data_IF_542521046002
#
_entry.id   IF_542521046002
#
_cell.length_a   1.000
_cell.length_b   1.000
_cell.length_c   1.000
_cell.angle_alpha   90.00
_cell.angle_beta   90.00
_cell.angle_gamma   90.00
#
_symmetry.space_group_name_H-M   'P 1'
#
loop_
_entity.id
_entity.type
_entity.pdbx_description
1 polymer ?
2 non-polymer ?
3 water ?
#
# COMPACT_ATOMS: atom_id res chain seq x y z
N UNK A 1 -2.63 -15.05 14.06
CA UNK A 1 -1.97 -15.09 12.72
C UNK A 1 -2.45 -13.98 11.80
N UNK A 2 -1.50 -13.19 11.28
CA UNK A 2 -1.82 -12.18 10.28
C UNK A 2 -1.65 -12.74 8.85
N UNK A 3 -2.74 -12.67 8.09
CA UNK A 3 -2.81 -13.35 6.80
C UNK A 3 -2.47 -12.39 5.65
N UNK A 4 -1.36 -12.68 4.99
CA UNK A 4 -0.94 -11.92 3.83
C UNK A 4 -1.41 -12.56 2.53
N UNK A 5 -1.98 -11.74 1.66
CA UNK A 5 -2.35 -12.19 0.32
C UNK A 5 -1.52 -11.45 -0.73
N UNK A 6 -0.82 -12.20 -1.57
CA UNK A 6 0.12 -11.63 -2.51
C UNK A 6 -0.32 -12.06 -3.92
N UNK A 7 -0.81 -11.09 -4.71
CA UNK A 7 -1.22 -11.38 -6.07
C UNK A 7 0.01 -11.40 -6.97
N UNK A 8 0.28 -12.57 -7.56
CA UNK A 8 1.50 -12.77 -8.34
C UNK A 8 1.23 -12.62 -9.85
N UNK A 9 2.17 -12.00 -10.54
CA UNK A 9 2.10 -11.79 -11.99
C UNK A 9 3.49 -12.07 -12.55
N UNK A 10 3.60 -12.07 -13.86
CA UNK A 10 4.88 -12.20 -14.52
C UNK A 10 5.53 -10.82 -14.78
N UNK A 11 5.77 -10.06 -13.73
CA UNK A 11 6.35 -8.70 -13.88
C UNK A 11 7.57 -8.57 -12.96
N UNK A 12 8.48 -7.65 -13.30
CA UNK A 12 9.60 -7.35 -12.40
C UNK A 12 9.09 -6.69 -11.14
N UNK A 13 8.02 -5.90 -11.25
CA UNK A 13 7.39 -5.29 -10.08
C UNK A 13 6.95 -6.33 -9.04
N UNK A 14 6.41 -7.45 -9.53
CA UNK A 14 6.02 -8.54 -8.65
C UNK A 14 7.26 -9.19 -8.01
N UNK A 15 8.35 -9.34 -8.76
CA UNK A 15 9.61 -9.84 -8.18
C UNK A 15 10.08 -8.93 -7.03
N UNK A 16 9.99 -7.62 -7.23
CA UNK A 16 10.33 -6.64 -6.19
C UNK A 16 9.41 -6.73 -4.98
N UNK A 17 8.11 -6.89 -5.23
CA UNK A 17 7.15 -7.11 -4.16
C UNK A 17 7.46 -8.37 -3.32
N UNK A 18 7.82 -9.46 -3.98
CA UNK A 18 8.15 -10.71 -3.26
C UNK A 18 9.33 -10.50 -2.28
N UNK A 19 10.37 -9.83 -2.76
CA UNK A 19 11.57 -9.56 -1.95
C UNK A 19 11.20 -8.57 -0.81
N UNK A 20 10.35 -7.61 -1.11
CA UNK A 20 9.92 -6.64 -0.11
C UNK A 20 9.15 -7.33 1.02
N UNK A 21 8.30 -8.29 0.65
CA UNK A 21 7.57 -9.07 1.63
C UNK A 21 8.54 -9.77 2.56
N UNK A 22 9.57 -10.39 1.99
CA UNK A 22 10.60 -11.06 2.78
C UNK A 22 11.28 -10.07 3.73
N UNK A 23 11.65 -8.90 3.20
CA UNK A 23 12.37 -7.88 3.97
C UNK A 23 11.53 -7.33 5.12
N UNK A 24 10.23 -7.17 4.88
CA UNK A 24 9.35 -6.54 5.88
C UNK A 24 8.66 -7.53 6.82
N UNK A 25 8.35 -8.73 6.32
CA UNK A 25 7.61 -9.69 7.12
C UNK A 25 8.33 -11.03 7.30
N UNK A 26 9.51 -11.18 6.70
CA UNK A 26 10.23 -12.45 6.67
C UNK A 26 10.53 -13.08 8.02
N UNK A 27 10.92 -12.25 8.99
CA UNK A 27 11.29 -12.72 10.34
C UNK A 27 10.08 -12.89 11.27
N UNK A 28 8.89 -12.61 10.75
CA UNK A 28 7.66 -12.63 11.55
C UNK A 28 7.04 -14.02 11.58
N UNK A 29 7.03 -14.65 12.75
CA UNK A 29 6.49 -16.01 12.90
C UNK A 29 4.96 -16.07 13.07
N UNK A 30 4.33 -14.89 13.14
CA UNK A 30 2.86 -14.81 13.20
C UNK A 30 2.20 -14.43 11.87
N UNK A 31 2.95 -14.56 10.77
CA UNK A 31 2.44 -14.30 9.42
C UNK A 31 2.21 -15.58 8.65
N UNK A 32 1.09 -15.67 7.94
CA UNK A 32 0.95 -16.64 6.86
C UNK A 32 0.90 -15.88 5.54
N UNK A 33 1.46 -16.50 4.51
CA UNK A 33 1.51 -15.93 3.17
C UNK A 33 0.72 -16.85 2.23
N UNK A 34 -0.18 -16.24 1.46
CA UNK A 34 -0.92 -16.95 0.43
C UNK A 34 -0.63 -16.25 -0.89
N UNK A 35 -0.27 -17.03 -1.91
CA UNK A 35 -0.07 -16.48 -3.25
C UNK A 35 -1.34 -16.71 -4.07
N UNK A 36 -1.78 -15.69 -4.82
CA UNK A 36 -2.92 -15.91 -5.72
C UNK A 36 -2.58 -15.58 -7.17
N UNK A 37 -2.96 -16.48 -8.08
CA UNK A 37 -2.89 -16.20 -9.51
C UNK A 37 -4.26 -16.47 -10.11
N UNK A 38 -4.74 -15.55 -10.96
CA UNK A 38 -6.03 -15.72 -11.64
C UNK A 38 -5.81 -15.84 -13.13
N UNK A 39 -6.21 -16.99 -13.68
CA UNK A 39 -6.20 -17.20 -15.12
C UNK A 39 -7.40 -16.46 -15.75
N UNK A 40 -7.13 -15.61 -16.75
CA UNK A 40 -8.20 -14.85 -17.40
C UNK A 40 -9.17 -15.75 -18.18
N UNK A 41 -10.39 -15.27 -18.42
CA UNK A 41 -11.37 -16.03 -19.19
C UNK A 41 -11.01 -16.06 -20.67
N UNK A 42 -11.44 -17.14 -21.33
CA UNK A 42 -11.11 -17.40 -22.73
C UNK A 42 -11.66 -16.30 -23.65
N UNK A 43 -10.74 -15.64 -24.38
CA UNK A 43 -11.08 -14.85 -25.57
C UNK A 43 -9.90 -14.92 -26.54
N UNK A 44 -10.18 -15.27 -27.80
CA UNK A 44 -9.18 -15.36 -28.86
C UNK A 44 -9.69 -14.73 -30.15
N UNK A 45 -8.78 -14.31 -31.02
CA UNK A 45 -9.12 -14.05 -32.41
C UNK A 45 -9.39 -15.37 -33.15
N UNK A 46 -10.26 -15.32 -34.16
CA UNK A 46 -10.54 -16.47 -35.02
C UNK A 46 -9.29 -17.03 -35.70
N UNK A 47 -8.37 -16.15 -36.10
CA UNK A 47 -7.13 -16.57 -36.75
C UNK A 47 -6.30 -17.45 -35.80
N UNK A 48 -6.28 -17.09 -34.52
CA UNK A 48 -5.56 -17.86 -33.49
C UNK A 48 -6.27 -19.17 -33.16
N UNK A 49 -7.60 -19.14 -33.16
CA UNK A 49 -8.40 -20.36 -32.95
C UNK A 49 -8.02 -21.45 -33.98
N UNK A 50 -7.87 -21.04 -35.24
CA UNK A 50 -7.47 -21.93 -36.34
C UNK A 50 -6.00 -22.31 -36.30
N UNK A 51 -5.14 -21.35 -35.98
CA UNK A 51 -3.69 -21.58 -36.05
C UNK A 51 -3.14 -22.40 -34.89
N UNK A 52 -3.73 -22.25 -33.70
CA UNK A 52 -3.08 -22.74 -32.48
C UNK A 52 -3.98 -23.13 -31.28
N UNK A 53 -5.25 -23.44 -31.54
CA UNK A 53 -6.22 -23.75 -30.48
C UNK A 53 -5.71 -24.61 -29.31
N UNK A 54 -5.13 -25.77 -29.64
CA UNK A 54 -4.66 -26.71 -28.63
C UNK A 54 -3.52 -26.14 -27.78
N UNK A 55 -2.56 -25.48 -28.44
CA UNK A 55 -1.35 -25.01 -27.77
C UNK A 55 -1.49 -23.68 -27.01
N UNK A 56 -2.52 -22.89 -27.32
CA UNK A 56 -2.77 -21.68 -26.52
C UNK A 56 -3.41 -22.04 -25.17
N UNK A 57 -4.32 -23.02 -25.17
CA UNK A 57 -4.90 -23.54 -23.93
C UNK A 57 -3.84 -24.22 -23.05
N UNK A 58 -2.93 -24.95 -23.69
CA UNK A 58 -1.85 -25.64 -23.00
C UNK A 58 -0.88 -24.63 -22.39
N UNK A 59 -0.52 -23.62 -23.18
CA UNK A 59 0.39 -22.55 -22.76
C UNK A 59 -0.20 -21.77 -21.60
N UNK A 60 -1.53 -21.61 -21.57
CA UNK A 60 -2.18 -20.88 -20.49
C UNK A 60 -2.13 -21.62 -19.15
N UNK A 61 -2.29 -22.94 -19.17
CA UNK A 61 -2.08 -23.76 -17.95
C UNK A 61 -0.61 -23.77 -17.52
N UNK A 62 0.29 -23.76 -18.49
CA UNK A 62 1.72 -23.75 -18.17
C UNK A 62 2.14 -22.43 -17.48
N UNK A 63 1.54 -21.31 -17.88
CA UNK A 63 1.78 -20.02 -17.24
C UNK A 63 1.47 -20.06 -15.74
N UNK A 64 0.32 -20.63 -15.41
CA UNK A 64 -0.09 -20.78 -14.02
C UNK A 64 0.90 -21.65 -13.25
N UNK A 65 1.30 -22.78 -13.82
CA UNK A 65 2.27 -23.66 -13.18
C UNK A 65 3.61 -22.95 -12.98
N UNK A 66 4.15 -22.38 -14.06
CA UNK A 66 5.47 -21.75 -14.00
C UNK A 66 5.51 -20.58 -13.04
N UNK A 67 4.46 -19.77 -13.00
CA UNK A 67 4.41 -18.65 -12.07
C UNK A 67 4.37 -19.08 -10.59
N UNK A 68 3.49 -20.03 -10.29
CA UNK A 68 3.31 -20.49 -8.92
C UNK A 68 4.55 -21.26 -8.44
N UNK A 69 5.22 -21.97 -9.36
CA UNK A 69 6.45 -22.67 -9.01
C UNK A 69 7.56 -21.66 -8.74
N UNK A 70 7.69 -20.66 -9.61
CA UNK A 70 8.69 -19.61 -9.41
C UNK A 70 8.59 -18.96 -8.02
N UNK A 71 7.39 -18.51 -7.66
CA UNK A 71 7.24 -17.82 -6.37
C UNK A 71 7.22 -18.76 -5.17
N UNK A 72 6.77 -20.00 -5.36
CA UNK A 72 6.88 -21.00 -4.31
C UNK A 72 8.32 -21.32 -3.98
N UNK A 73 9.16 -21.42 -5.02
CA UNK A 73 10.58 -21.64 -4.82
C UNK A 73 11.20 -20.45 -4.10
N UNK A 74 10.88 -19.25 -4.56
CA UNK A 74 11.45 -18.03 -3.99
C UNK A 74 11.27 -17.99 -2.48
N UNK A 75 10.07 -18.29 -2.02
CA UNK A 75 9.75 -18.18 -0.60
C UNK A 75 10.23 -19.37 0.21
N UNK A 76 10.04 -20.58 -0.31
CA UNK A 76 10.45 -21.80 0.42
C UNK A 76 11.96 -21.83 0.70
N UNK A 77 12.77 -21.37 -0.25
CA UNK A 77 14.22 -21.31 -0.08
C UNK A 77 14.63 -20.30 0.98
N UNK A 78 13.72 -19.39 1.31
CA UNK A 78 13.96 -18.39 2.35
C UNK A 78 13.15 -18.69 3.62
N UNK A 79 12.67 -19.93 3.75
CA UNK A 79 12.06 -20.41 5.00
C UNK A 79 10.56 -20.20 5.17
N UNK A 80 9.89 -19.74 4.10
CA UNK A 80 8.43 -19.51 4.11
C UNK A 80 7.71 -20.49 3.18
N UNK A 81 6.82 -21.31 3.73
CA UNK A 81 6.03 -22.25 2.93
C UNK A 81 4.63 -21.63 2.65
N UNK A 82 4.47 -20.97 1.50
CA UNK A 82 3.22 -20.24 1.23
C UNK A 82 2.05 -21.16 0.82
N UNK A 83 0.83 -20.72 1.10
CA UNK A 83 -0.34 -21.32 0.48
C UNK A 83 -0.43 -20.74 -0.91
N UNK A 84 -0.99 -21.53 -1.84
CA UNK A 84 -1.08 -21.12 -3.24
C UNK A 84 -2.50 -21.32 -3.72
N UNK A 85 -3.09 -20.25 -4.27
CA UNK A 85 -4.46 -20.29 -4.79
C UNK A 85 -4.44 -19.92 -6.26
N UNK A 86 -5.07 -20.77 -7.08
CA UNK A 86 -5.24 -20.48 -8.49
C UNK A 86 -6.73 -20.41 -8.77
N UNK A 87 -7.19 -19.30 -9.35
CA UNK A 87 -8.59 -19.16 -9.73
C UNK A 87 -8.63 -18.95 -11.24
N UNK A 88 -9.82 -19.06 -11.82
CA UNK A 88 -10.06 -18.65 -13.21
C UNK A 88 -11.28 -17.74 -13.23
N UNK A 89 -11.15 -16.59 -13.88
CA UNK A 89 -12.23 -15.61 -13.96
C UNK A 89 -11.63 -14.26 -14.24
N UNK A 90 -12.39 -13.21 -13.95
CA UNK A 90 -11.94 -11.84 -14.13
C UNK A 90 -10.98 -11.50 -12.99
N UNK A 91 -9.69 -11.25 -13.32
CA UNK A 91 -8.70 -11.17 -12.25
C UNK A 91 -9.03 -10.16 -11.15
N UNK A 92 -9.40 -8.94 -11.52
CA UNK A 92 -9.69 -7.89 -10.54
C UNK A 92 -10.77 -8.32 -9.52
N UNK A 93 -11.94 -8.72 -10.02
CA UNK A 93 -13.05 -9.25 -9.23
C UNK A 93 -12.61 -10.42 -8.32
N UNK A 94 -11.87 -11.38 -8.89
CA UNK A 94 -11.42 -12.56 -8.15
C UNK A 94 -10.46 -12.22 -7.01
N UNK A 95 -9.49 -11.36 -7.27
CA UNK A 95 -8.53 -10.96 -6.24
C UNK A 95 -9.22 -10.21 -5.09
N UNK A 96 -10.10 -9.26 -5.42
CA UNK A 96 -10.84 -8.48 -4.42
C UNK A 96 -11.76 -9.35 -3.56
N UNK A 97 -12.47 -10.30 -4.18
CA UNK A 97 -13.28 -11.27 -3.45
C UNK A 97 -12.44 -12.12 -2.48
N UNK A 98 -11.32 -12.66 -2.97
CA UNK A 98 -10.43 -13.46 -2.12
C UNK A 98 -9.90 -12.65 -0.93
N UNK A 99 -9.54 -11.40 -1.19
CA UNK A 99 -8.99 -10.49 -0.18
C UNK A 99 -9.82 -10.31 1.09
N UNK A 100 -11.12 -10.57 1.01
CA UNK A 100 -12.03 -10.39 2.16
C UNK A 100 -11.56 -11.17 3.40
N UNK A 101 -10.82 -12.25 3.17
CA UNK A 101 -10.48 -13.19 4.24
C UNK A 101 -9.05 -13.04 4.73
N UNK A 102 -8.44 -11.89 4.42
CA UNK A 102 -7.02 -11.68 4.69
C UNK A 102 -6.82 -10.37 5.45
N UNK A 103 -5.59 -10.12 5.89
CA UNK A 103 -5.28 -8.91 6.65
C UNK A 103 -4.53 -7.88 5.83
N UNK A 104 -3.80 -8.34 4.81
CA UNK A 104 -3.07 -7.45 3.93
C UNK A 104 -3.03 -8.04 2.52
N UNK A 105 -3.33 -7.19 1.54
CA UNK A 105 -3.18 -7.49 0.13
C UNK A 105 -1.97 -6.74 -0.43
N UNK A 106 -1.08 -7.47 -1.09
CA UNK A 106 0.16 -6.91 -1.61
C UNK A 106 0.15 -7.09 -3.11
N UNK A 107 0.46 -6.03 -3.84
CA UNK A 107 0.49 -6.08 -5.31
C UNK A 107 1.69 -5.28 -5.83
N UNK A 108 2.38 -5.82 -6.84
CA UNK A 108 3.40 -5.06 -7.57
C UNK A 108 2.74 -4.23 -8.66
N UNK A 109 3.05 -2.94 -8.70
CA UNK A 109 2.46 -2.02 -9.64
C UNK A 109 3.15 -2.07 -11.00
N UNK A 110 2.41 -2.37 -12.05
CA UNK A 110 2.97 -2.50 -13.40
C UNK A 110 1.89 -2.44 -14.48
N UNK A 111 2.22 -1.90 -15.64
CA UNK A 111 1.32 -1.92 -16.79
C UNK A 111 0.93 -3.36 -17.16
N UNK A 112 1.79 -4.32 -16.80
CA UNK A 112 1.57 -5.72 -17.16
C UNK A 112 1.03 -6.59 -16.03
N UNK A 113 0.63 -5.97 -14.92
CA UNK A 113 -0.01 -6.68 -13.81
C UNK A 113 -1.36 -7.27 -14.23
N UNK A 114 -1.94 -8.08 -13.34
CA UNK A 114 -3.27 -8.66 -13.56
C UNK A 114 -4.34 -7.57 -13.73
N UNK A 115 -4.01 -6.33 -13.35
CA UNK A 115 -4.89 -5.19 -13.57
C UNK A 115 -4.71 -4.57 -14.95
N UNK A 116 -3.61 -4.91 -15.61
CA UNK A 116 -3.25 -4.34 -16.92
C UNK A 116 -3.08 -2.83 -16.92
N UNK A 117 -2.78 -2.28 -15.74
CA UNK A 117 -2.50 -0.86 -15.61
C UNK A 117 -1.75 -0.63 -14.31
N UNK A 118 -0.85 0.34 -14.35
CA UNK A 118 -0.08 0.74 -13.19
C UNK A 118 -1.04 1.40 -12.17
N UNK A 119 -0.74 1.31 -10.88
CA UNK A 119 -1.46 2.13 -9.89
C UNK A 119 -0.97 3.56 -10.02
N UNK A 120 -1.91 4.48 -10.09
CA UNK A 120 -1.54 5.87 -10.26
C UNK A 120 -1.72 6.60 -8.94
N UNK A 121 -2.88 6.44 -8.32
CA UNK A 121 -3.28 7.24 -7.19
C UNK A 121 -3.98 6.44 -6.09
N UNK A 122 -3.98 7.01 -4.88
CA UNK A 122 -4.76 6.43 -3.79
C UNK A 122 -6.26 6.48 -4.11
N UNK A 123 -6.65 7.34 -5.06
CA UNK A 123 -8.06 7.46 -5.49
C UNK A 123 -8.45 6.36 -6.49
N UNK A 124 -7.49 5.57 -6.94
CA UNK A 124 -7.78 4.48 -7.91
C UNK A 124 -8.92 3.59 -7.47
N UNK A 125 -9.78 3.24 -8.43
CA UNK A 125 -10.94 2.39 -8.19
C UNK A 125 -10.60 1.09 -7.47
N UNK A 126 -9.55 0.41 -7.91
CA UNK A 126 -9.15 -0.84 -7.27
C UNK A 126 -8.84 -0.61 -5.78
N UNK A 127 -8.05 0.42 -5.49
CA UNK A 127 -7.75 0.80 -4.10
C UNK A 127 -9.04 1.08 -3.31
N UNK A 128 -9.96 1.84 -3.90
CA UNK A 128 -11.23 2.17 -3.23
C UNK A 128 -12.14 0.95 -3.00
N UNK A 129 -12.01 -0.07 -3.86
CA UNK A 129 -12.83 -1.29 -3.74
C UNK A 129 -12.24 -2.35 -2.79
N UNK A 130 -10.94 -2.26 -2.53
CA UNK A 130 -10.25 -3.24 -1.67
C UNK A 130 -10.91 -3.34 -0.28
N UNK A 131 -11.20 -4.58 0.17
CA UNK A 131 -11.93 -4.75 1.44
C UNK A 131 -11.01 -4.69 2.66
N UNK A 132 -9.71 -4.67 2.41
CA UNK A 132 -8.68 -4.68 3.45
C UNK A 132 -7.56 -3.70 3.05
N UNK A 133 -6.61 -3.42 3.97
CA UNK A 133 -5.49 -2.57 3.55
C UNK A 133 -4.70 -3.19 2.39
N UNK A 134 -4.21 -2.32 1.51
CA UNK A 134 -3.46 -2.71 0.33
C UNK A 134 -2.06 -2.12 0.35
N UNK A 135 -1.07 -2.93 0.00
CA UNK A 135 0.31 -2.47 -0.04
C UNK A 135 0.75 -2.55 -1.50
N UNK A 136 1.16 -1.42 -2.04
CA UNK A 136 1.54 -1.33 -3.44
C UNK A 136 3.03 -1.15 -3.49
N UNK A 137 3.70 -2.07 -4.18
CA UNK A 137 5.15 -1.99 -4.37
C UNK A 137 5.44 -1.59 -5.82
N UNK A 138 6.37 -0.64 -5.99
CA UNK A 138 6.79 -0.20 -7.33
C UNK A 138 8.07 -0.89 -7.79
N UNK B 1 17.36 -1.65 10.13
CA UNK B 1 16.10 -1.07 10.69
C UNK B 1 15.10 -0.64 9.60
N UNK B 2 13.89 -1.20 9.65
CA UNK B 2 12.80 -0.84 8.75
C UNK B 2 12.20 0.49 9.21
N UNK B 3 12.24 1.50 8.34
CA UNK B 3 11.75 2.81 8.72
C UNK B 3 10.34 3.04 8.16
N UNK B 4 9.35 3.17 9.05
CA UNK B 4 7.97 3.41 8.61
C UNK B 4 7.63 4.89 8.76
N UNK B 5 6.99 5.45 7.73
CA UNK B 5 6.56 6.86 7.75
C UNK B 5 5.03 6.88 7.66
N UNK B 6 4.41 7.48 8.67
CA UNK B 6 2.96 7.46 8.76
C UNK B 6 2.50 8.91 8.65
N UNK B 7 1.79 9.23 7.56
CA UNK B 7 1.22 10.57 7.39
C UNK B 7 -0.09 10.64 8.17
N UNK B 8 -0.02 11.26 9.34
CA UNK B 8 -1.18 11.33 10.23
C UNK B 8 -2.17 12.41 9.79
N UNK B 9 -3.42 12.25 10.25
CA UNK B 9 -4.52 13.14 9.91
C UNK B 9 -5.57 12.98 11.00
N UNK B 10 -6.45 13.97 11.16
CA UNK B 10 -7.51 13.85 12.15
C UNK B 10 -8.75 13.19 11.54
N UNK B 11 -8.61 11.93 11.14
CA UNK B 11 -9.70 11.20 10.51
C UNK B 11 -9.85 9.86 11.19
N UNK B 12 -11.02 9.25 11.05
CA UNK B 12 -11.23 7.91 11.60
C UNK B 12 -10.41 6.87 10.82
N UNK B 13 -10.17 7.12 9.54
CA UNK B 13 -9.34 6.20 8.72
C UNK B 13 -7.88 6.18 9.21
N UNK B 14 -7.35 7.32 9.61
CA UNK B 14 -6.01 7.40 10.18
C UNK B 14 -5.94 6.77 11.56
N UNK B 15 -7.05 6.81 12.31
CA UNK B 15 -7.13 6.11 13.58
C UNK B 15 -7.05 4.60 13.34
N UNK B 16 -7.69 4.12 12.27
CA UNK B 16 -7.67 2.70 11.94
C UNK B 16 -6.28 2.33 11.42
N UNK B 17 -5.65 3.25 10.68
CA UNK B 17 -4.29 3.06 10.23
C UNK B 17 -3.31 2.93 11.42
N UNK B 18 -3.46 3.81 12.41
CA UNK B 18 -2.61 3.74 13.62
C UNK B 18 -2.72 2.36 14.31
N UNK B 19 -3.94 1.89 14.53
CA UNK B 19 -4.19 0.57 15.12
C UNK B 19 -3.60 -0.56 14.26
N UNK B 20 -3.71 -0.40 12.95
CA UNK B 20 -3.22 -1.40 12.02
C UNK B 20 -1.69 -1.52 12.03
N UNK B 21 -1.01 -0.37 12.08
CA UNK B 21 0.44 -0.35 12.26
C UNK B 21 0.85 -1.11 13.53
N UNK B 22 0.14 -0.82 14.61
CA UNK B 22 0.38 -1.48 15.88
C UNK B 22 0.18 -2.99 15.75
N UNK B 23 -0.96 -3.40 15.17
CA UNK B 23 -1.27 -4.83 14.97
C UNK B 23 -0.24 -5.52 14.09
N UNK B 24 0.25 -4.81 13.07
CA UNK B 24 1.13 -5.44 12.09
C UNK B 24 2.62 -5.33 12.44
N UNK B 25 3.04 -4.23 13.07
CA UNK B 25 4.48 -3.94 13.30
C UNK B 25 4.88 -3.76 14.76
N UNK B 26 3.90 -3.86 15.67
CA UNK B 26 4.13 -3.55 17.08
C UNK B 26 5.09 -4.46 17.83
N UNK B 27 5.30 -5.67 17.34
CA UNK B 27 6.22 -6.61 18.02
C UNK B 27 7.58 -6.67 17.32
N UNK B 28 7.72 -5.86 16.27
CA UNK B 28 8.93 -5.83 15.47
C UNK B 28 9.99 -4.95 16.11
N UNK B 29 11.10 -5.58 16.51
CA UNK B 29 12.23 -4.88 17.13
C UNK B 29 13.04 -4.04 16.12
N UNK B 30 13.14 -4.52 14.88
CA UNK B 30 13.98 -3.89 13.86
C UNK B 30 13.23 -2.83 13.06
N UNK B 31 12.48 -2.00 13.77
CA UNK B 31 11.45 -1.21 13.15
C UNK B 31 11.29 0.10 13.90
N UNK B 32 11.29 1.21 13.18
CA UNK B 32 10.99 2.53 13.78
C UNK B 32 9.77 3.11 13.08
N UNK B 33 9.06 3.97 13.81
CA UNK B 33 7.88 4.62 13.26
C UNK B 33 8.07 6.13 13.36
N UNK B 34 7.83 6.82 12.25
CA UNK B 34 7.89 8.27 12.20
C UNK B 34 6.52 8.82 11.80
N UNK B 35 5.98 9.70 12.65
CA UNK B 35 4.74 10.40 12.37
C UNK B 35 5.07 11.74 11.70
N UNK B 36 4.47 12.00 10.53
CA UNK B 36 4.69 13.27 9.86
C UNK B 36 3.38 14.06 9.77
N UNK B 37 3.49 15.34 10.08
CA UNK B 37 2.40 16.26 9.88
C UNK B 37 2.97 17.49 9.21
N UNK B 38 2.27 18.01 8.21
CA UNK B 38 2.71 19.20 7.49
C UNK B 38 1.77 20.37 7.76
N UNK B 39 2.33 21.45 8.29
CA UNK B 39 1.61 22.71 8.41
C UNK B 39 1.52 23.31 7.01
N UNK B 40 0.27 23.51 6.51
CA UNK B 40 -0.01 23.92 5.12
C UNK B 40 0.75 25.15 4.63
N UNK B 44 -0.97 33.46 0.43
CA UNK B 44 -1.60 34.56 1.13
C UNK B 44 -1.97 35.71 0.17
N UNK B 45 -3.27 35.82 -0.13
CA UNK B 45 -3.75 36.71 -1.17
C UNK B 45 -5.05 37.39 -0.71
N UNK B 46 -5.05 38.72 -0.69
CA UNK B 46 -6.24 39.48 -0.28
C UNK B 46 -6.07 40.05 1.11
N UNK B 47 -6.69 41.20 1.35
CA UNK B 47 -6.57 41.90 2.63
C UNK B 47 -7.02 41.04 3.83
N UNK B 48 -8.15 40.36 3.67
CA UNK B 48 -8.74 39.52 4.72
C UNK B 48 -7.81 38.38 5.15
N UNK B 49 -7.25 37.66 4.20
CA UNK B 49 -6.28 36.59 4.48
C UNK B 49 -5.00 37.14 5.15
N UNK B 50 -4.52 38.29 4.65
CA UNK B 50 -3.31 38.92 5.18
C UNK B 50 -3.43 39.39 6.64
N UNK B 51 -4.60 39.91 7.01
CA UNK B 51 -4.83 40.37 8.38
C UNK B 51 -4.94 39.21 9.38
N UNK B 52 -5.43 38.07 8.92
CA UNK B 52 -5.57 36.88 9.77
C UNK B 52 -4.26 36.05 9.90
N UNK B 53 -3.24 36.40 9.11
CA UNK B 53 -1.97 35.65 9.04
C UNK B 53 -1.49 35.10 10.38
N UNK B 54 -1.34 35.98 11.38
CA UNK B 54 -0.82 35.59 12.70
C UNK B 54 -1.71 34.63 13.48
N UNK B 55 -3.02 34.89 13.49
CA UNK B 55 -4.00 33.99 14.10
C UNK B 55 -3.98 32.61 13.43
N UNK B 56 -3.91 32.59 12.10
CA UNK B 56 -3.83 31.34 11.34
C UNK B 56 -2.55 30.54 11.64
N UNK B 57 -1.40 31.23 11.68
CA UNK B 57 -0.11 30.60 11.98
C UNK B 57 -0.08 29.99 13.39
N UNK B 58 -0.69 30.70 14.33
CA UNK B 58 -0.84 30.25 15.71
C UNK B 58 -1.76 29.03 15.79
N UNK B 59 -2.90 29.10 15.09
CA UNK B 59 -3.87 27.99 15.08
C UNK B 59 -3.23 26.72 14.54
N UNK B 60 -2.48 26.85 13.44
CA UNK B 60 -1.82 25.71 12.80
C UNK B 60 -0.71 25.09 13.67
N UNK B 61 0.09 25.93 14.33
CA UNK B 61 1.12 25.44 15.25
C UNK B 61 0.45 24.63 16.38
N UNK B 62 -0.64 25.17 16.91
CA UNK B 62 -1.42 24.50 17.97
C UNK B 62 -2.03 23.18 17.50
N UNK B 63 -2.64 23.18 16.31
CA UNK B 63 -3.20 21.97 15.71
C UNK B 63 -2.12 20.90 15.49
N UNK B 64 -0.96 21.33 14.99
CA UNK B 64 0.17 20.41 14.75
C UNK B 64 0.64 19.76 16.04
N UNK B 65 0.76 20.53 17.11
CA UNK B 65 1.19 19.99 18.39
C UNK B 65 0.17 18.97 18.93
N UNK B 66 -1.11 19.32 18.92
CA UNK B 66 -2.19 18.47 19.43
C UNK B 66 -2.37 17.17 18.65
N UNK B 67 -2.34 17.25 17.32
CA UNK B 67 -2.46 16.05 16.51
C UNK B 67 -1.27 15.11 16.67
N UNK B 68 -0.05 15.67 16.70
CA UNK B 68 1.14 14.81 16.81
C UNK B 68 1.20 14.18 18.20
N UNK B 69 0.82 14.96 19.22
CA UNK B 69 0.74 14.42 20.59
C UNK B 69 -0.32 13.32 20.71
N UNK B 70 -1.47 13.51 20.07
CA UNK B 70 -2.54 12.50 20.14
C UNK B 70 -2.07 11.17 19.53
N UNK B 71 -1.46 11.23 18.35
CA UNK B 71 -0.93 10.02 17.75
C UNK B 71 0.29 9.47 18.50
N UNK B 72 1.13 10.35 19.03
CA UNK B 72 2.29 9.89 19.79
C UNK B 72 1.83 9.12 21.05
N UNK B 73 0.86 9.68 21.78
CA UNK B 73 0.33 9.07 23.00
C UNK B 73 -0.30 7.68 22.69
N UNK B 74 -1.01 7.60 21.57
CA UNK B 74 -1.63 6.34 21.15
C UNK B 74 -0.58 5.24 21.07
N UNK B 75 0.53 5.53 20.38
CA UNK B 75 1.60 4.57 20.25
C UNK B 75 2.41 4.32 21.52
N UNK B 76 2.78 5.38 22.26
CA UNK B 76 3.71 5.26 23.39
C UNK B 76 3.11 4.46 24.56
N UNK B 77 1.79 4.47 24.70
CA UNK B 77 1.09 3.68 25.72
C UNK B 77 0.95 2.20 25.34
N UNK B 78 1.40 1.87 24.12
CA UNK B 78 1.29 0.53 23.57
C UNK B 78 2.63 -0.02 23.05
N UNK B 79 3.75 0.50 23.52
CA UNK B 79 5.07 -0.11 23.27
C UNK B 79 5.84 0.38 22.06
N UNK B 80 5.35 1.43 21.40
CA UNK B 80 6.07 2.06 20.29
C UNK B 80 6.41 3.49 20.68
N UNK B 81 7.69 3.83 20.62
CA UNK B 81 8.14 5.20 20.83
C UNK B 81 8.44 5.84 19.47
N UNK B 82 7.47 6.55 18.89
CA UNK B 82 7.66 7.03 17.53
C UNK B 82 8.53 8.29 17.47
N UNK B 83 9.04 8.56 16.27
CA UNK B 83 9.64 9.84 15.98
C UNK B 83 8.52 10.71 15.42
N UNK B 84 8.72 12.02 15.51
CA UNK B 84 7.79 12.99 15.00
C UNK B 84 8.57 13.92 14.10
N UNK B 85 8.00 14.20 12.92
CA UNK B 85 8.52 15.21 12.03
C UNK B 85 7.38 16.17 11.67
N UNK B 86 7.52 17.43 12.08
CA UNK B 86 6.58 18.46 11.68
C UNK B 86 7.24 19.35 10.64
N UNK B 87 6.67 19.37 9.44
CA UNK B 87 7.18 20.17 8.33
C UNK B 87 6.21 21.32 7.98
N UNK B 88 6.64 22.19 7.08
CA UNK B 88 5.72 23.16 6.53
C UNK B 88 5.91 23.30 5.03
N UNK B 89 4.79 23.45 4.34
CA UNK B 89 4.77 23.54 2.89
C UNK B 89 3.45 22.95 2.41
N UNK B 90 3.42 22.55 1.14
CA UNK B 90 2.23 21.88 0.62
C UNK B 90 2.24 20.45 1.17
N UNK B 91 1.22 20.08 1.95
CA UNK B 91 1.24 18.79 2.66
C UNK B 91 1.64 17.58 1.83
N UNK B 92 0.99 17.38 0.68
CA UNK B 92 1.25 16.16 -0.12
C UNK B 92 2.69 16.10 -0.65
N UNK B 93 3.18 17.22 -1.21
CA UNK B 93 4.55 17.30 -1.74
C UNK B 93 5.59 17.04 -0.66
N UNK B 94 5.36 17.59 0.54
CA UNK B 94 6.30 17.45 1.65
C UNK B 94 6.33 16.00 2.17
N UNK B 95 5.17 15.37 2.22
CA UNK B 95 5.10 13.93 2.61
C UNK B 95 5.90 13.04 1.63
N UNK B 96 5.64 13.20 0.33
CA UNK B 96 6.36 12.46 -0.71
C UNK B 96 7.87 12.71 -0.67
N UNK B 97 8.27 13.96 -0.48
CA UNK B 97 9.69 14.29 -0.31
C UNK B 97 10.33 13.59 0.92
N UNK B 98 9.67 13.71 2.07
CA UNK B 98 10.16 13.03 3.28
C UNK B 98 10.29 11.52 3.08
N UNK B 99 9.33 10.93 2.36
CA UNK B 99 9.29 9.47 2.15
C UNK B 99 10.55 8.87 1.52
N UNK B 100 11.36 9.71 0.87
CA UNK B 100 12.58 9.25 0.21
C UNK B 100 13.51 8.51 1.16
N UNK B 101 13.45 8.87 2.44
CA UNK B 101 14.40 8.35 3.42
C UNK B 101 13.82 7.20 4.26
N UNK B 102 12.70 6.63 3.81
CA UNK B 102 12.00 5.58 4.55
C UNK B 102 11.80 4.30 3.73
N UNK B 103 11.25 3.27 4.36
CA UNK B 103 11.04 1.98 3.68
C UNK B 103 9.58 1.70 3.35
N UNK B 104 8.65 2.33 4.07
CA UNK B 104 7.21 2.20 3.81
C UNK B 104 6.51 3.49 4.20
N UNK B 105 5.60 3.94 3.35
CA UNK B 105 4.73 5.10 3.60
C UNK B 105 3.32 4.58 3.88
N UNK B 106 2.74 4.96 5.02
CA UNK B 106 1.38 4.55 5.37
C UNK B 106 0.48 5.77 5.35
N UNK B 107 -0.67 5.63 4.67
CA UNK B 107 -1.67 6.67 4.60
C UNK B 107 -3.07 6.13 4.94
N UNK B 108 -3.90 6.99 5.54
CA UNK B 108 -5.31 6.69 5.72
C UNK B 108 -6.06 7.33 4.57
N UNK B 109 -6.84 6.54 3.84
CA UNK B 109 -7.65 7.10 2.75
C UNK B 109 -9.11 7.22 3.16
N UNK B 110 -9.65 8.42 3.01
CA UNK B 110 -11.06 8.71 3.25
C UNK B 110 -11.40 10.00 2.52
N UNK B 111 -12.69 10.29 2.35
CA UNK B 111 -13.13 11.52 1.72
C UNK B 111 -12.56 12.77 2.43
N UNK B 112 -12.47 12.73 3.76
CA UNK B 112 -11.99 13.89 4.53
C UNK B 112 -10.46 13.99 4.74
N UNK B 113 -9.71 13.08 4.12
CA UNK B 113 -8.25 13.07 4.16
C UNK B 113 -7.63 14.34 3.59
N UNK B 114 -6.55 14.79 4.21
CA UNK B 114 -5.76 15.91 3.67
C UNK B 114 -5.31 15.64 2.23
N UNK B 115 -5.16 14.37 1.86
CA UNK B 115 -4.79 13.98 0.50
C UNK B 115 -5.81 14.39 -0.56
N UNK B 116 -7.07 14.52 -0.13
CA UNK B 116 -8.19 14.74 -1.04
C UNK B 116 -8.79 16.14 -0.93
N UNK B 117 -8.12 17.03 -0.21
CA UNK B 117 -8.54 18.44 -0.18
C UNK B 117 -8.47 19.03 -1.59
N UNK B 118 -9.32 20.02 -1.84
CA UNK B 118 -9.51 20.55 -3.19
C UNK B 118 -8.18 21.00 -3.81
N UNK B 119 -7.29 21.54 -2.99
CA UNK B 119 -6.04 22.09 -3.51
C UNK B 119 -4.81 21.19 -3.27
N UNK B 120 -5.03 19.99 -2.75
CA UNK B 120 -3.95 19.03 -2.50
C UNK B 120 -3.36 18.56 -3.83
N UNK B 121 -2.05 18.40 -3.84
CA UNK B 121 -1.36 17.97 -5.05
C UNK B 121 -1.35 16.45 -5.20
N UNK B 122 -0.91 16.00 -6.38
CA UNK B 122 -0.69 14.58 -6.69
C UNK B 122 -1.93 13.69 -6.54
N UNK B 123 -3.11 14.26 -6.69
CA UNK B 123 -4.35 13.46 -6.61
C UNK B 123 -4.47 12.44 -7.75
N UNK B 124 -3.78 12.72 -8.84
CA UNK B 124 -3.82 11.85 -10.02
C UNK B 124 -2.68 10.84 -10.06
N UNK B 125 -1.60 11.10 -9.33
CA UNK B 125 -0.39 10.29 -9.48
C UNK B 125 0.37 9.95 -8.21
N UNK B 126 -0.29 10.10 -7.05
CA UNK B 126 0.37 9.93 -5.74
C UNK B 126 1.21 8.66 -5.62
N UNK B 127 0.61 7.50 -5.96
CA UNK B 127 1.29 6.22 -5.82
C UNK B 127 2.45 6.13 -6.81
N UNK B 128 2.22 6.62 -8.02
CA UNK B 128 3.23 6.63 -9.06
C UNK B 128 4.42 7.50 -8.65
N UNK B 129 4.15 8.61 -7.95
CA UNK B 129 5.22 9.53 -7.58
C UNK B 129 5.93 9.15 -6.27
N UNK B 130 5.30 8.28 -5.47
CA UNK B 130 5.87 7.88 -4.17
C UNK B 130 7.18 7.16 -4.41
N UNK B 131 8.23 7.54 -3.66
CA UNK B 131 9.54 6.93 -3.93
C UNK B 131 9.69 5.52 -3.34
N UNK B 132 8.71 5.11 -2.55
CA UNK B 132 8.79 3.85 -1.80
C UNK B 132 7.40 3.21 -1.80
N UNK B 133 7.29 1.94 -1.38
CA UNK B 133 5.96 1.31 -1.29
C UNK B 133 4.98 2.07 -0.39
N UNK B 134 3.70 1.95 -0.71
CA UNK B 134 2.65 2.68 0.00
C UNK B 134 1.60 1.70 0.51
N UNK B 135 1.28 1.85 1.79
CA UNK B 135 0.25 1.07 2.42
C UNK B 135 -0.97 1.99 2.59
N UNK B 136 -2.08 1.58 2.01
CA UNK B 136 -3.31 2.37 2.07
C UNK B 136 -4.33 1.68 2.97
N UNK B 137 -4.70 2.35 4.04
CA UNK B 137 -5.71 1.85 4.97
C UNK B 137 -6.95 2.74 4.86
N UNK B 138 -8.11 2.11 4.78
CA UNK B 138 -9.39 2.80 4.82
C UNK B 138 -10.14 2.50 6.13
X LIG C 1 7.49 -4.80 -15.34
X LIG C 1 8.06 -6.13 -15.56
X LIG C 1 8.48 -3.81 -15.76
X LIG C 1 6.28 -4.67 -16.17
X LIG C 1 7.18 -4.57 -13.92
#
# INVERSE_FOLDING_TARGET
MKKLLFAIDDTEACERAAQYILDMFGKDADCTLTLIHVKPEFMLYGEAVLAAYDEIEMKEEEKAKLLTQKFSTFFTEKGINPFVVIKEGEPVEMVLEEAKDYNLLIIGSSENSFLNKIFASHQDDFIQKAPIPVLIVK
MKKLLFAIDDTEACERAAQYILDMFGKDADCTLTLIHVKPEFMLYGEAVLAAYDEIEMKEEEKAKLLTQKFSTFFTEKGINPFVVIKEGEPVEMVLEEAKDYNLLIIGSSENSFLNKIFASHQDDFIQKAPIPVLIVK
SO4 S O1 O2 O3 O4
#
